data_IF_384548868244
#
_entry.id   IF_384548868244
#
_cell.length_a   1.000
_cell.length_b   1.000
_cell.length_c   1.000
_cell.angle_alpha   90.00
_cell.angle_beta   90.00
_cell.angle_gamma   90.00
#
_symmetry.space_group_name_H-M   'P 1'
#
loop_
_entity.id
_entity.type
_entity.pdbx_description
1 polymer ?
#
# COMPACT_ATOMS: atom_id res chain seq x y z
N UNK A 1 2.37 9.78 17.59
CA UNK A 1 3.41 9.54 16.77
C UNK A 1 3.61 8.00 16.44
N UNK A 2 3.55 7.54 17.33
CA UNK A 2 3.71 5.70 17.43
C UNK A 2 3.35 4.93 16.39
N UNK A 3 1.67 4.89 16.47
CA UNK A 3 1.18 4.60 15.85
C UNK A 3 0.81 4.71 14.32
N UNK A 4 1.53 5.93 13.76
CA UNK A 4 1.42 6.05 12.43
C UNK A 4 2.78 5.82 11.90
N UNK A 5 4.20 5.59 12.72
CA UNK A 5 5.16 5.32 12.31
C UNK A 5 4.88 3.53 12.24
N UNK A 6 3.95 2.66 12.97
CA UNK A 6 3.72 1.19 12.83
C UNK A 6 3.02 1.46 11.26
N UNK A 7 2.02 1.98 11.49
CA UNK A 7 1.49 2.07 10.09
C UNK A 7 2.42 2.23 8.65
N UNK A 8 2.94 3.29 8.36
CA UNK A 8 4.29 3.70 7.56
C UNK A 8 5.39 2.65 7.63
N UNK A 9 5.40 2.11 8.44
CA UNK A 9 6.47 0.89 8.39
C UNK A 9 6.30 -0.77 8.27
N UNK A 10 4.71 -0.87 8.82
CA UNK A 10 3.95 -1.84 7.99
C UNK A 10 3.73 -1.90 6.39
N UNK A 11 3.38 -0.81 6.12
CA UNK A 11 3.10 -0.22 3.97
C UNK A 11 4.57 -0.34 3.49
N UNK A 12 5.85 -0.33 4.56
CA UNK A 12 7.45 -0.12 3.80
C UNK A 12 7.67 -1.83 3.61
N UNK A 13 7.39 -2.69 4.76
CA UNK A 13 7.41 -3.92 4.74
C UNK A 13 6.44 -4.67 3.33
N UNK A 14 5.16 -4.41 3.58
CA UNK A 14 4.69 -4.75 1.75
C UNK A 14 4.94 -4.33 0.58
N UNK A 15 6.00 -3.41 0.58
CA UNK A 15 6.49 -3.29 -0.77
C UNK A 15 7.24 -4.00 -1.17
N UNK A 16 7.56 -4.43 -2.86
CA UNK A 16 8.66 -4.67 -3.11
C UNK A 16 9.44 -3.48 -4.37
N UNK A 17 10.62 -3.61 -4.21
CA UNK A 17 11.71 -2.50 -4.09
C UNK A 17 12.01 -1.94 -5.86
N UNK A 18 11.36 -3.23 -6.65
CA UNK A 18 11.91 -3.23 -8.09
C UNK A 18 10.73 -2.82 -8.78
N UNK A 19 9.43 -3.35 -7.93
CA UNK A 19 7.67 -2.80 -8.71
C UNK A 19 7.08 -1.82 -7.82
N UNK A 20 7.47 -1.34 -7.06
CA UNK A 20 6.79 -0.48 -6.07
C UNK A 20 7.40 0.70 -5.55
N UNK A 21 8.50 1.16 -5.72
CA UNK A 21 8.81 2.06 -5.17
C UNK A 21 8.96 3.40 -6.45
N UNK A 22 8.59 4.37 -6.17
CA UNK A 22 8.34 5.95 -7.04
C UNK A 22 8.79 6.84 -6.76
N UNK A 23 8.90 7.42 -5.82
CA UNK A 23 10.38 8.66 -5.38
C UNK A 23 10.65 8.26 -3.70
N UNK A 24 12.32 8.93 -4.05
CA UNK A 24 12.55 8.52 -2.82
C UNK A 24 13.09 10.15 -2.06
N UNK A 25 13.00 10.62 -1.16
CA UNK A 25 13.21 11.90 -0.87
C UNK A 25 13.73 11.68 0.76
N UNK A 26 14.57 12.57 1.09
CA UNK A 26 14.91 12.77 2.59
C UNK A 26 13.08 13.18 3.28
N UNK A 27 12.65 13.95 3.01
CA UNK A 27 11.13 14.39 3.94
C UNK A 27 9.54 13.53 3.27
N UNK A 28 10.14 12.58 2.39
CA UNK A 28 8.98 12.00 1.46
C UNK A 28 9.62 10.94 1.12
N UNK A 29 8.30 9.87 0.87
CA UNK A 29 8.63 8.84 0.08
C UNK A 29 7.11 8.15 -0.48
N UNK A 30 7.23 7.57 -1.92
CA UNK A 30 5.99 7.44 -2.61
C UNK A 30 6.57 5.89 -2.76
N UNK A 31 5.14 5.12 -2.61
CA UNK A 31 5.31 3.98 -3.05
C UNK A 31 3.84 3.15 -3.24
N UNK A 32 4.26 2.03 -3.80
CA UNK A 32 2.63 0.96 -3.63
C UNK A 32 2.63 0.30 -2.75
N UNK A 33 1.69 0.46 -1.63
CA UNK A 33 1.29 -0.46 -0.36
C UNK A 33 0.17 -1.66 -0.72
N UNK A 34 0.90 -2.86 -0.24
CA UNK A 34 -0.45 -4.05 -0.77
C UNK A 34 -1.35 -3.77 0.35
N UNK A 35 -2.72 -3.62 -0.14
CA UNK A 35 -3.48 -3.62 0.49
C UNK A 35 -4.84 -4.81 0.74
N UNK A 36 -4.12 -5.71 -0.01
CA UNK A 36 -4.64 -7.13 0.15
C UNK A 36 -4.55 -8.13 -1.34
N UNK A 37 -4.85 -9.38 -0.98
CA UNK A 37 -4.50 -10.22 -2.16
C UNK A 37 -5.88 -11.24 -2.04
N UNK A 38 -6.31 -11.83 -3.37
CA UNK A 38 -7.21 -12.73 -3.18
C UNK A 38 -6.64 -13.89 -4.56
N UNK A 39 -7.67 -14.82 -5.22
CA UNK A 39 -7.74 -15.57 -6.48
C UNK A 39 -8.68 -15.21 -7.52
N UNK A 40 -8.85 -15.33 -8.60
CA UNK A 40 -9.47 -14.97 -9.33
C UNK A 40 -10.75 -16.31 -9.62
N UNK A 41 -11.68 -15.72 -9.28
CA UNK A 41 -12.51 -17.19 -9.49
C UNK A 41 -13.04 -17.13 -11.08
N UNK A 42 -13.53 -16.02 -11.64
CA UNK A 42 -13.92 -16.70 -13.18
C UNK A 42 -14.26 -14.93 -13.52
N UNK A 43 -14.35 -14.68 -14.71
CA UNK A 43 -14.45 -13.46 -15.59
C UNK A 43 -15.89 -13.49 -15.68
N UNK A 44 -16.46 -12.02 -15.26
CA UNK A 44 -17.58 -11.89 -15.30
C UNK A 44 -17.99 -11.19 -17.00
N UNK A 45 -17.31 -10.45 -16.95
CA UNK A 45 -17.11 -9.84 -18.54
C UNK A 45 -15.74 -9.81 -18.74
N UNK A 46 -15.19 -9.44 -20.47
CA UNK A 46 -13.61 -9.23 -20.63
C UNK A 46 -13.15 -8.06 -19.81
N UNK A 47 -13.77 -7.28 -18.50
CA UNK A 47 -13.33 -6.43 -17.80
C UNK A 47 -13.59 -6.07 -16.60
N UNK A 48 -14.45 -6.97 -16.00
CA UNK A 48 -15.14 -7.49 -14.75
C UNK A 48 -15.03 -8.93 -14.12
N UNK A 49 -13.88 -8.97 -13.02
CA UNK A 49 -13.52 -9.84 -12.56
C UNK A 49 -14.23 -10.39 -11.49
N UNK A 50 -14.38 -11.54 -11.11
CA UNK A 50 -14.77 -12.12 -9.87
C UNK A 50 -14.08 -12.72 -8.97
N UNK A 51 -14.66 -12.86 -7.63
CA UNK A 51 -13.33 -12.96 -6.59
C UNK A 51 -14.08 -13.83 -5.26
N UNK A 52 -13.64 -14.57 -4.84
CA UNK A 52 -14.14 -15.16 -3.91
C UNK A 52 -14.74 -14.27 -2.31
N UNK A 53 -15.48 -15.43 -1.66
CA UNK A 53 -15.48 -14.41 0.00
C UNK A 53 -14.31 -14.55 0.50
N UNK A 54 -14.41 -13.91 1.99
CA UNK A 54 -12.76 -14.06 2.57
C UNK A 54 -12.39 -15.35 3.23
N UNK A 55 -13.58 -16.76 3.50
CA UNK A 55 -13.56 -17.87 3.68
C UNK A 55 -14.67 -18.46 2.30
N UNK A 56 -13.80 -18.99 1.78
CA UNK A 56 -14.89 -20.30 0.89
C UNK A 56 -13.95 -21.39 0.54
N UNK A 57 -15.03 -22.35 1.18
CA UNK A 57 -14.79 -23.98 1.05
C UNK A 57 -13.57 -24.06 1.86
N UNK A 58 -13.54 -23.43 3.36
CA UNK A 58 -12.76 -23.73 4.40
C UNK A 58 -12.06 -23.18 4.32
N UNK A 59 -11.24 -22.21 3.27
CA UNK A 59 -9.82 -21.97 3.00
C UNK A 59 -10.04 -20.33 3.08
N UNK A 60 -8.93 -19.13 3.57
CA UNK A 60 -8.92 -18.20 3.64
C UNK A 60 -8.47 -17.21 2.12
N UNK A 61 -9.85 -17.23 0.84
CA UNK A 61 -9.13 -17.37 -0.13
C UNK A 61 -8.78 -15.72 -0.92
N UNK A 62 -9.81 -14.63 0.18
CA UNK A 62 -9.19 -13.40 -0.09
C UNK A 62 -8.96 -12.80 1.36
N UNK A 63 -8.15 -11.79 1.50
CA UNK A 63 -7.73 -11.14 2.53
C UNK A 63 -7.59 -9.57 2.11
N UNK A 64 -8.08 -8.92 2.72
CA UNK A 64 -7.94 -7.46 2.55
C UNK A 64 -7.46 -6.39 4.22
N UNK A 65 -6.47 -6.03 3.75
CA UNK A 65 -5.88 -5.02 5.25
C UNK A 65 -6.99 -3.71 4.95
N UNK A 66 -7.06 -3.95 4.03
CA UNK A 66 -8.34 -2.54 3.25
C UNK A 66 -9.21 -2.38 2.00
N UNK A 67 -10.24 -2.47 2.36
CA UNK A 67 -11.27 -2.63 0.40
C UNK A 67 -10.24 -1.95 -0.71
N UNK A 68 -10.07 -2.96 -1.27
CA UNK A 68 -9.87 -2.24 -2.61
C UNK A 68 -10.76 -0.76 -3.09
N UNK A 69 -10.23 0.00 -3.80
CA UNK A 69 -10.85 1.12 -4.26
C UNK A 69 -10.78 1.51 -5.56
N UNK A 70 -11.39 2.47 -6.42
CA UNK A 70 -11.14 3.37 -7.70
C UNK A 70 -10.05 3.82 -7.58
N UNK A 71 -8.84 3.63 -8.62
CA UNK A 71 -7.42 4.05 -8.78
C UNK A 71 -6.50 3.45 -7.92
N UNK A 72 -6.91 2.53 -7.16
CA UNK A 72 -5.87 1.33 -6.79
C UNK A 72 -6.01 0.36 -8.17
N UNK A 73 -4.73 -0.29 -7.72
CA UNK A 73 -4.41 -1.46 -9.13
C UNK A 73 -4.43 -3.42 -8.46
N UNK A 74 -5.08 -3.96 -9.09
CA UNK A 74 -5.32 -5.17 -9.16
C UNK A 74 -4.27 -5.90 -10.29
N UNK A 75 -3.33 -6.33 -9.23
CA UNK A 75 -2.13 -7.36 -10.29
C UNK A 75 -2.73 -8.75 -10.02
N UNK A 76 -2.74 -9.29 -11.83
CA UNK A 76 -3.02 -10.62 -12.09
C UNK A 76 -1.32 -11.51 -12.14
N UNK A 77 -1.76 -12.06 -11.20
CA UNK A 77 -0.02 -13.36 -11.80
C UNK A 77 -0.61 -14.41 -12.45
N UNK A 78 0.35 -14.69 -13.60
CA UNK A 78 -0.41 -15.93 -14.53
C UNK A 78 1.27 -16.45 -14.19
N UNK A 79 1.23 -18.39 -14.26
CA UNK A 79 2.20 -19.03 -13.67
C UNK A 79 2.56 -19.36 -15.30
N UNK A 80 4.00 -19.66 -15.75
CA UNK A 80 4.31 -19.90 -17.35
C UNK A 80 5.51 -20.56 -17.36
N UNK A 81 5.84 -21.25 -17.26
CA UNK A 81 7.29 -21.77 -17.53
C UNK A 81 8.57 -20.30 -17.72
N UNK A 82 9.41 -20.37 -16.73
CA UNK A 82 10.62 -19.37 -16.43
C UNK A 82 11.15 -19.34 -18.29
N UNK A 83 11.20 -18.44 -18.60
CA UNK A 83 10.43 -16.39 -17.76
C UNK A 83 9.79 -16.29 -18.68
N UNK A 84 8.73 -16.88 -18.73
CA UNK A 84 7.16 -16.37 -18.89
C UNK A 84 6.75 -15.73 -18.00
N UNK A 85 6.91 -15.93 -16.92
CA UNK A 85 5.44 -15.84 -15.70
C UNK A 85 5.35 -14.64 -15.78
N UNK A 86 4.42 -13.78 -15.70
CA UNK A 86 4.16 -12.28 -15.61
C UNK A 86 2.81 -11.66 -15.09
N UNK A 87 3.03 -10.77 -14.61
CA UNK A 87 2.24 -10.00 -13.60
C UNK A 87 1.53 -8.80 -14.86
N UNK A 88 -0.14 -8.89 -14.54
CA UNK A 88 -0.64 -8.52 -15.15
C UNK A 88 -1.47 -6.83 -14.56
N UNK A 89 -1.10 -5.65 -14.73
CA UNK A 89 -1.63 -4.35 -13.94
C UNK A 89 -2.85 -3.67 -14.35
N UNK A 90 -3.90 -3.94 -14.12
CA UNK A 90 -4.74 -3.04 -14.52
C UNK A 90 -5.38 -1.68 -13.01
N UNK A 91 -6.11 -0.80 -13.53
CA UNK A 91 -6.76 -0.26 -12.68
C UNK A 91 -8.02 -0.50 -12.11
N UNK A 92 -8.41 -0.56 -10.92
CA UNK A 92 -9.73 -0.69 -10.33
C UNK A 92 -10.58 0.36 -10.78
N UNK A 93 -11.46 0.36 -11.61
CA UNK A 93 -12.74 1.30 -11.92
C UNK A 93 -13.94 0.95 -10.97
N UNK A 94 -14.28 -0.25 -10.23
CA UNK A 94 -15.39 -0.18 -9.42
C UNK A 94 -14.92 -1.65 -8.19
N UNK A 95 -15.11 -1.67 -7.72
CA UNK A 95 -15.14 -2.50 -6.47
C UNK A 95 -16.20 -2.83 -5.91
N UNK A 96 -17.17 -3.81 -5.88
CA UNK A 96 -18.24 -4.19 -5.27
C UNK A 96 -18.58 -5.83 -4.88
N UNK A 97 -19.27 -5.34 -4.32
CA UNK A 97 -20.12 -7.09 -3.44
C UNK A 97 -21.40 -7.71 -4.25
N UNK A 98 -21.51 -8.82 -4.73
CA UNK A 98 -22.41 -9.15 -5.45
C UNK A 98 -22.60 -10.78 -4.90
N UNK A 99 -24.21 -11.31 -5.34
CA UNK A 99 -24.34 -12.68 -4.89
C UNK A 99 -23.07 -13.29 -5.74
N UNK A 100 -22.43 -14.53 -5.02
CA UNK A 100 -21.71 -15.53 -5.08
C UNK A 100 -22.45 -16.33 -6.31
N UNK A 101 -23.86 -16.78 -6.51
CA UNK A 101 -24.20 -17.32 -7.23
C UNK A 101 -23.73 -17.19 -8.89
N UNK A 102 -23.70 -15.38 -8.87
CA UNK A 102 -23.29 -15.06 -10.28
C UNK A 102 -21.40 -14.67 -10.52
N UNK A 103 -21.56 -14.35 -9.30
CA UNK A 103 -19.46 -14.06 -9.26
C UNK A 103 -18.75 -14.95 -9.02
N UNK A 104 -18.59 -15.99 -8.42
CA UNK A 104 -18.00 -17.21 -8.00
C UNK A 104 -18.81 -18.27 -7.93
N UNK A 105 -19.24 -19.25 -8.85
CA UNK A 105 -20.26 -19.96 -9.21
C UNK A 105 -19.47 -21.24 -8.20
N UNK A 106 -19.91 -22.40 -8.21
CA UNK A 106 -19.71 -23.54 -7.49
C UNK A 106 -18.48 -24.20 -7.93
N UNK A 107 -19.31 -24.19 -9.53
CA UNK A 107 -18.28 -24.42 -10.31
C UNK A 107 -17.00 -24.08 -10.81
N UNK A 108 -16.65 -22.70 -10.09
CA UNK A 108 -15.17 -22.46 -10.00
C UNK A 108 -14.65 -23.13 -8.96
N UNK A 109 -15.01 -23.88 -8.52
CA UNK A 109 -13.81 -24.93 -7.25
C UNK A 109 -13.50 -23.48 -5.92
N UNK A 110 -14.21 -22.59 -5.64
CA UNK A 110 -13.36 -21.70 -5.34
C UNK A 110 -14.96 -20.78 -4.45
N UNK A 111 -16.02 -21.85 -4.45
CA UNK A 111 -17.17 -21.61 -3.39
C UNK A 111 -17.92 -22.88 -3.66
N UNK A 112 -18.52 -22.88 -2.51
CA UNK A 112 -19.86 -23.97 -2.14
C UNK A 112 -21.06 -24.34 -2.66
N UNK A 113 -21.60 -25.17 -2.95
CA UNK A 113 -22.98 -25.01 -3.00
C UNK A 113 -23.89 -24.69 -2.06
N UNK A 114 -23.24 -25.10 -0.61
CA UNK A 114 -23.47 -24.42 0.48
C UNK A 114 -23.44 -22.59 0.73
N UNK A 115 -21.86 -22.00 0.29
CA UNK A 115 -22.07 -20.60 0.12
C UNK A 115 -23.45 -19.73 -1.30
N UNK A 116 -23.40 -21.12 -1.93
CA UNK A 116 -24.24 -20.11 -3.08
C UNK A 116 -25.84 -20.41 -1.96
N UNK A 117 -26.06 -21.41 -1.80
CA UNK A 117 -27.65 -22.00 -1.16
C UNK A 117 -27.74 -20.61 0.05
N UNK A 118 -26.71 -20.13 0.69
CA UNK A 118 -26.80 -18.91 1.81
C UNK A 118 -27.11 -18.12 1.25
N UNK A 119 -26.69 -17.88 -0.06
CA UNK A 119 -26.73 -16.18 -0.58
C UNK A 119 -25.85 -15.26 -0.18
N UNK A 120 -24.73 -16.29 0.06
CA UNK A 120 -23.43 -15.38 0.18
C UNK A 120 -22.80 -14.48 -0.67
N UNK A 121 -22.28 -13.65 -0.36
CA UNK A 121 -21.39 -12.67 -0.92
C UNK A 121 -20.43 -12.82 -1.66
N UNK A 122 -19.75 -12.57 -3.02
CA UNK A 122 -18.91 -12.43 -3.17
C UNK A 122 -18.06 -10.77 -3.97
N UNK A 123 -16.74 -10.73 -4.33
CA UNK A 123 -16.14 -9.49 -5.01
C UNK A 123 -16.33 -9.11 -6.45
N UNK A 124 -16.66 -8.16 -7.01
CA UNK A 124 -17.02 -8.06 -8.13
C UNK A 124 -15.53 -6.67 -8.47
N UNK A 125 -14.74 -7.03 -9.36
CA UNK A 125 -13.93 -6.13 -9.83
C UNK A 125 -13.74 -5.59 -11.13
N UNK A 126 -14.27 -4.36 -11.46
CA UNK A 126 -14.34 -4.00 -12.70
C UNK A 126 -12.94 -3.16 -12.88
N UNK A 127 -12.02 -3.33 -14.15
CA UNK A 127 -11.04 -2.60 -14.60
C UNK A 127 -11.08 -1.85 -15.38
N UNK A 128 -10.13 -1.08 -15.88
CA UNK A 128 -10.13 -0.04 -16.61
C UNK A 128 -9.63 -0.44 -18.28
N UNK A 129 -9.18 -1.69 -18.38
CA UNK A 129 -9.06 -2.16 -19.79
C UNK A 129 -9.73 -3.93 -19.84
N UNK A 130 -9.82 -4.51 -20.91
CA UNK A 130 -9.85 -5.80 -20.79
C UNK A 130 -8.93 -6.95 -20.21
N UNK A 131 -9.05 -7.74 -19.70
CA UNK A 131 -8.20 -8.83 -19.35
C UNK A 131 -8.28 -9.89 -19.96
N UNK A 132 -6.15 -10.10 -20.28
CA UNK A 132 -5.92 -10.91 -21.61
C UNK A 132 -6.70 -12.45 -21.64
N UNK A 133 -7.05 -13.15 -22.28
CA UNK A 133 -7.01 -14.71 -22.34
C UNK A 133 -6.33 -15.81 -21.47
N UNK A 134 -5.27 -15.48 -20.84
CA UNK A 134 -4.13 -15.91 -20.48
C UNK A 134 -4.57 -15.89 -19.18
N UNK A 135 -4.91 -14.67 -18.82
CA UNK A 135 -5.33 -14.96 -17.13
C UNK A 135 -6.67 -15.79 -16.71
N UNK A 136 -6.13 -16.54 -15.59
CA UNK A 136 -7.46 -17.89 -15.73
C UNK A 136 -8.17 -17.92 -14.25
N UNK A 137 -9.28 -18.85 -14.64
CA UNK A 137 -9.83 -19.08 -12.66
C UNK A 137 -8.47 -19.59 -12.33
N UNK A 138 -8.36 -19.53 -10.77
CA UNK A 138 -7.29 -19.96 -10.06
C UNK A 138 -5.97 -18.66 -10.30
N UNK A 139 -5.67 -17.63 -10.57
CA UNK A 139 -4.92 -16.64 -11.27
C UNK A 139 -4.70 -16.26 -9.98
N UNK A 140 -3.56 -15.85 -9.13
CA UNK A 140 -3.29 -15.03 -7.69
C UNK A 140 -3.57 -14.13 -8.16
N UNK A 141 -4.43 -12.90 -7.43
CA UNK A 141 -4.44 -11.49 -7.43
C UNK A 141 -4.25 -10.82 -6.28
N UNK A 142 -3.35 -9.66 -6.48
CA UNK A 142 -2.81 -8.82 -5.72
C UNK A 142 -3.45 -7.51 -5.94
N UNK A 143 -4.06 -6.78 -4.74
CA UNK A 143 -4.37 -5.59 -4.67
C UNK A 143 -3.35 -4.37 -4.21
N UNK A 144 -2.89 -3.06 -4.66
CA UNK A 144 -1.59 -2.68 -4.51
C UNK A 144 -2.42 -0.86 -4.32
N UNK A 145 -2.03 -0.37 -3.56
CA UNK A 145 -2.66 1.59 -3.47
C UNK A 145 -1.15 2.33 -3.77
N UNK A 146 -0.84 2.78 -4.75
CA UNK A 146 -0.15 3.99 -4.50
C UNK A 146 -0.37 5.00 -3.44
N UNK A 147 0.83 5.32 -2.30
CA UNK A 147 0.50 6.43 -1.79
C UNK A 147 1.94 7.06 -1.33
N UNK A 148 1.86 8.87 -0.88
CA UNK A 148 3.21 8.91 -0.56
C UNK A 148 2.87 9.43 1.11
N UNK A 149 3.75 9.10 1.27
CA UNK A 149 3.66 9.69 3.03
C UNK A 149 4.89 10.99 3.10
N UNK A 150 4.56 12.09 3.52
CA UNK A 150 4.94 13.09 3.90
C UNK A 150 5.14 13.99 4.99
N UNK A 151 6.54 14.30 5.55
CA UNK A 151 6.47 15.78 6.39
C UNK A 151 5.77 17.17 5.69
N UNK A 152 4.67 16.96 5.81
CA UNK A 152 4.02 18.52 5.72
C UNK A 152 3.60 19.72 6.30
N UNK A 153 3.65 20.95 6.02
CA UNK A 153 2.73 22.27 6.95
C UNK A 153 1.66 22.30 6.77
N UNK A 154 0.70 22.46 7.95
CA UNK A 154 -0.65 22.48 7.51
C UNK A 154 -1.30 23.72 7.74
N UNK A 155 -1.93 24.22 7.76
CA UNK A 155 -2.68 25.54 7.92
C UNK A 155 -2.82 25.94 8.62
N UNK A 156 -2.49 25.72 10.39
CA UNK A 156 -2.42 25.90 11.76
C UNK A 156 -0.79 26.22 11.95
N UNK A 157 -0.24 26.06 10.64
CA UNK A 157 1.60 26.28 11.22
C UNK A 157 2.19 25.01 11.37
N UNK A 158 1.53 24.01 12.16
CA UNK A 158 2.49 22.96 12.20
C UNK A 158 2.93 21.98 11.57
N UNK A 159 3.89 21.16 11.70
CA UNK A 159 4.52 19.51 10.92
C UNK A 159 3.87 18.60 11.01
N UNK A 160 3.07 18.08 10.16
CA UNK A 160 2.56 16.37 10.19
C UNK A 160 3.18 15.40 9.29
N UNK A 161 3.46 14.20 9.72
CA UNK A 161 3.27 12.83 8.79
C UNK A 161 2.29 13.05 8.29
N UNK A 162 1.86 13.16 7.02
CA UNK A 162 0.87 13.23 6.25
C UNK A 162 0.75 11.75 5.08
N UNK A 163 -0.57 11.97 4.57
CA UNK A 163 -0.49 10.57 3.54
C UNK A 163 -1.33 11.32 2.49
N UNK A 164 -0.84 10.88 1.12
CA UNK A 164 -1.69 11.68 0.20
C UNK A 164 -2.23 9.66 -0.49
N UNK A 165 -2.97 9.64 -1.26
CA UNK A 165 -3.68 8.44 -2.12
C UNK A 165 -3.17 9.27 -3.68
N UNK A 166 -2.39 8.17 -4.13
CA UNK A 166 -1.96 8.82 -5.96
C UNK A 166 -2.57 8.22 -7.15
N UNK A 167 -2.49 8.58 -7.97
CA UNK A 167 -3.04 8.02 -8.81
C UNK A 167 -1.60 6.74 -9.95
N UNK A 168 -2.49 5.79 -9.64
CA UNK A 168 -1.55 4.48 -9.94
C UNK A 168 -0.81 4.11 -11.65
N UNK A 169 -1.72 4.92 -12.83
CA UNK A 169 -1.83 4.48 -13.77
C UNK A 169 -2.52 6.47 -14.89
N UNK A 170 -1.80 6.35 -16.01
CA UNK A 170 -2.28 7.49 -16.70
C UNK A 170 -1.35 8.81 -16.71
N UNK A 171 -1.83 9.80 -17.45
CA UNK A 171 -1.04 10.63 -17.96
C UNK A 171 -0.69 11.79 -16.90
N UNK A 172 -1.58 11.97 -15.81
CA UNK A 172 -1.31 12.75 -14.34
C UNK A 172 -1.29 11.40 -13.35
N UNK A 173 -0.26 10.16 -13.80
CA UNK A 173 0.46 9.29 -12.90
C UNK A 173 0.72 10.23 -11.70
N UNK A 174 1.79 11.50 -11.88
CA UNK A 174 1.63 11.99 -10.62
C UNK A 174 0.85 12.73 -10.14
N UNK A 175 -0.05 13.13 -9.92
CA UNK A 175 -1.18 13.43 -8.91
C UNK A 175 -1.87 12.85 -7.89
N UNK A 176 -1.22 13.00 -6.99
CA UNK A 176 -2.04 12.50 -5.45
C UNK A 176 -2.96 13.49 -5.38
N UNK A 177 -4.01 13.10 -4.40
CA UNK A 177 -5.10 13.71 -4.05
C UNK A 177 -4.58 14.69 -2.64
N UNK A 178 -5.77 15.28 -2.12
CA UNK A 178 -5.62 16.11 -1.31
C UNK A 178 -4.80 15.41 0.21
N UNK A 179 -3.97 15.89 1.17
CA UNK A 179 -3.49 14.98 1.88
C UNK A 179 -3.63 15.11 3.62
N UNK A 180 -4.07 14.06 4.34
CA UNK A 180 -4.81 13.64 5.06
C UNK A 180 -3.36 13.44 6.59
N UNK A 181 -3.57 14.36 7.43
CA UNK A 181 -2.59 14.39 8.72
C UNK A 181 -2.81 13.07 9.12
N UNK A 182 -2.13 12.50 9.29
CA UNK A 182 -1.72 10.69 10.13
C UNK A 182 -1.19 10.97 11.23
N UNK A 183 -0.52 11.85 11.70
CA UNK A 183 -0.13 11.95 13.32
C UNK A 183 0.79 13.70 13.31
N UNK A 184 1.32 14.25 14.26
CA UNK A 184 2.05 15.36 14.47
C UNK A 184 1.51 15.97 16.00
N UNK A 185 2.04 17.23 16.31
CA UNK A 185 3.21 18.15 15.40
C UNK A 185 4.15 17.44 15.84
N UNK A 186 5.52 17.42 14.08
CA UNK A 186 6.65 17.11 13.97
C UNK A 186 7.18 18.20 14.33
N UNK A 187 8.51 18.11 14.50
CA UNK A 187 9.42 19.30 14.47
C UNK A 187 9.71 19.52 12.69
N UNK A 188 10.01 21.07 12.77
CA UNK A 188 10.13 21.84 11.17
C UNK A 188 11.10 20.36 10.00
N UNK A 189 10.96 20.88 9.00
CA UNK A 189 11.81 20.45 8.17
C UNK A 189 13.16 20.94 8.52
N UNK A 190 14.26 20.32 8.18
CA UNK A 190 15.62 21.07 8.37
C UNK A 190 16.64 20.40 7.22
N UNK A 191 16.98 20.95 6.65
CA UNK A 191 18.07 20.43 5.74
C UNK A 191 19.44 19.28 6.38
N UNK A 192 19.47 19.95 7.36
CA UNK A 192 20.04 19.36 8.59
C UNK A 192 19.29 18.32 9.18
N UNK A 193 19.40 16.84 8.58
CA UNK A 193 18.96 15.66 8.97
C UNK A 193 18.61 15.78 10.39
N UNK A 194 19.40 15.51 11.36
CA UNK A 194 19.86 15.69 12.92
C UNK A 194 18.72 16.49 13.43
N UNK A 195 18.31 17.69 12.95
CA UNK A 195 17.12 18.50 13.06
C UNK A 195 15.82 18.40 12.29
N UNK A 196 15.39 17.99 11.33
CA UNK A 196 14.21 17.56 10.74
C UNK A 196 13.47 16.60 11.71
N UNK A 197 12.06 16.58 11.46
CA UNK A 197 11.23 16.59 12.13
C UNK A 197 10.91 15.05 11.49
N UNK A 198 11.44 14.58 10.36
CA UNK A 198 10.82 13.50 9.67
C UNK A 198 12.12 13.28 8.67
N UNK A 199 12.56 12.09 8.68
CA UNK A 199 13.96 11.97 8.07
C UNK A 199 13.85 10.19 7.17
N UNK A 200 14.14 9.95 5.74
CA UNK A 200 13.80 8.92 4.90
C UNK A 200 15.38 8.56 4.56
N UNK A 201 16.03 7.29 5.19
CA UNK A 201 17.00 7.01 4.46
C UNK A 201 17.38 5.71 3.83
N UNK A 202 17.66 5.78 2.87
CA UNK A 202 17.86 4.91 2.11
C UNK A 202 18.87 4.09 1.19
N UNK A 203 19.00 2.44 1.75
CA UNK A 203 20.13 1.44 1.68
C UNK A 203 19.93 0.78 0.86
N UNK A 204 20.89 0.24 -0.04
CA UNK A 204 20.91 -0.52 -0.80
C UNK A 204 21.42 -2.25 0.30
N UNK A 205 21.46 -3.24 -0.88
CA UNK A 205 22.13 -3.92 -0.34
C UNK A 205 23.43 -4.22 0.23
N UNK A 206 24.70 -3.50 -0.17
CA UNK A 206 25.65 -3.15 0.57
C UNK A 206 25.81 -2.18 1.45
N UNK A 207 24.89 -1.36 1.53
CA UNK A 207 24.32 -0.47 2.94
C UNK A 207 25.28 0.77 1.85
N UNK A 208 25.06 1.08 1.31
CA UNK A 208 24.98 2.25 0.05
C UNK A 208 23.43 2.75 -0.40
N UNK A 209 23.81 4.34 -0.66
CA UNK A 209 22.83 5.28 -0.85
C UNK A 209 21.84 4.57 -1.84
N UNK A 210 20.12 4.20 -1.75
CA UNK A 210 19.59 3.87 -2.96
C UNK A 210 18.73 4.78 -3.09
N UNK A 211 18.28 6.28 -2.62
CA UNK A 211 17.39 7.03 -2.91
C UNK A 211 17.68 7.28 -4.74
N UNK A 212 18.68 7.36 -5.42
CA UNK A 212 18.92 7.60 -6.70
C UNK A 212 18.40 6.79 -7.55
N UNK A 213 18.51 5.18 -7.07
CA UNK A 213 18.07 3.94 -7.65
C UNK A 213 17.12 3.33 -6.54
N UNK A 214 15.82 3.28 -7.01
CA UNK A 214 14.85 2.55 -6.36
C UNK A 214 15.05 1.47 -6.14
N UNK A 215 14.72 0.99 -7.51
CA UNK A 215 15.27 -0.84 -8.01
C UNK A 215 16.69 -1.43 -7.28
N UNK A 216 16.96 -0.75 -6.55
CA UNK A 216 18.01 -0.81 -5.47
C UNK A 216 17.95 -0.83 -4.32
N UNK A 217 16.53 -0.22 -3.84
CA UNK A 217 16.26 -0.36 -2.64
C UNK A 217 16.30 -1.42 -1.78
N UNK A 218 17.07 -2.24 -0.82
CA UNK A 218 17.19 -2.69 0.00
C UNK A 218 16.59 -2.53 1.42
N UNK A 219 16.89 -1.66 2.11
CA UNK A 219 16.05 -0.90 4.13
C UNK A 219 15.84 0.20 3.64
N UNK A 220 15.06 0.57 4.64
CA UNK A 220 14.72 2.04 4.55
C UNK A 220 14.84 2.43 5.76
N UNK A 221 15.29 3.34 6.46
CA UNK A 221 15.41 3.62 7.97
C UNK A 221 14.23 5.31 8.07
N UNK A 222 13.49 4.88 8.84
CA UNK A 222 12.43 6.34 9.43
C UNK A 222 13.39 6.63 10.58
N UNK A 223 13.43 8.25 10.68
CA UNK A 223 13.08 8.82 11.94
C UNK A 223 12.41 9.76 12.19
N UNK A 224 11.84 9.79 13.27
CA UNK A 224 10.98 10.51 13.39
C UNK A 224 11.00 11.47 14.77
N UNK A 225 10.53 12.80 15.01
CA UNK A 225 11.12 13.69 15.75
C UNK A 225 9.36 15.01 16.12
N UNK A 226 9.54 14.47 17.07
CA UNK A 226 8.06 15.37 18.01
C UNK A 226 8.52 16.44 19.06
N UNK A 227 8.29 17.73 19.35
CA UNK A 227 8.45 18.62 20.18
C UNK A 227 6.83 18.94 21.18
N UNK A 228 6.84 18.77 22.18
CA UNK A 228 5.36 19.62 22.69
C UNK A 228 5.58 20.80 22.75
N UNK A 229 4.53 21.89 22.26
CA UNK A 229 4.61 22.95 22.56
C UNK A 229 4.12 23.95 23.97
N UNK A 230 4.17 22.71 24.63
CA UNK A 230 3.95 23.36 26.62
C UNK A 230 5.05 22.70 26.75
N UNK A 231 5.95 23.77 27.62
CA UNK A 231 7.01 23.72 27.86
C UNK A 231 6.47 23.54 29.82
N UNK A 232 6.37 21.70 30.61
CA UNK A 232 6.47 22.25 31.42
C UNK A 232 7.80 22.64 32.62
N UNK A 233 7.48 22.87 33.83
CA UNK A 233 8.37 23.34 34.76
C UNK A 233 8.37 21.87 35.41
N UNK A 234 9.75 21.58 35.66
CA UNK A 234 9.99 20.60 36.67
C UNK A 234 11.01 21.16 37.86
N UNK A 235 10.91 20.82 38.75
CA UNK A 235 11.90 21.12 39.83
C UNK A 235 12.19 22.80 39.59
N UNK A 236 11.50 23.61 39.33
CA UNK A 236 11.67 25.08 38.49
C UNK A 236 12.42 25.39 37.74
N UNK A 237 12.70 23.98 36.65
CA UNK A 237 13.67 24.56 35.15
C UNK A 237 12.28 24.07 34.39
N UNK A 238 12.47 24.70 32.80
CA UNK A 238 11.38 24.97 31.77
C UNK A 238 11.92 23.73 31.25
N UNK A 239 11.10 22.51 31.13
CA UNK A 239 11.38 21.76 30.34
C UNK A 239 10.55 21.42 29.01
N UNK A 240 11.14 20.95 27.92
CA UNK A 240 9.90 21.20 26.82
C UNK A 240 10.16 19.79 26.12
N UNK A 241 9.26 18.18 26.66
CA UNK A 241 8.49 17.42 26.18
C UNK A 241 9.36 17.03 24.76
N UNK A 242 9.89 15.93 24.27
CA UNK A 242 10.30 15.53 23.12
C UNK A 242 10.40 14.33 22.86
N UNK A 243 10.28 13.64 21.56
CA UNK A 243 9.99 12.23 21.84
C UNK A 243 10.27 11.94 20.28
N UNK A 244 11.04 10.77 20.17
CA UNK A 244 11.77 9.99 18.81
C UNK A 244 11.79 9.09 18.44
N UNK A 245 11.25 8.39 17.29
CA UNK A 245 11.70 6.92 16.88
C UNK A 245 12.04 7.25 15.69
N UNK A 246 12.92 5.98 15.91
CA UNK A 246 13.73 5.76 14.61
C UNK A 246 13.43 3.93 14.45
N UNK A 247 13.05 3.38 13.18
CA UNK A 247 12.96 2.48 12.93
C UNK A 247 13.61 2.45 11.43
N UNK A 248 14.01 0.74 11.16
CA UNK A 248 14.48 0.27 9.82
C UNK A 248 14.09 -0.97 9.96
N UNK A 249 13.42 -0.65 8.79
CA UNK A 249 12.99 -1.54 7.28
C UNK A 249 13.38 -2.22 6.40
N UNK A 250 13.62 -3.39 6.66
CA UNK A 250 14.30 -3.99 4.98
C UNK A 250 12.84 -4.46 4.39
N UNK A 251 13.04 -4.14 2.95
CA UNK A 251 12.52 -4.44 1.88
C UNK A 251 12.44 -5.40 1.23
N UNK A 252 11.20 -6.11 0.81
CA UNK A 252 11.18 -7.14 0.19
C UNK A 252 11.83 -7.56 -0.70
N UNK A 253 13.12 -7.55 -1.50
CA UNK A 253 13.61 -7.66 -2.66
C UNK A 253 13.03 -9.21 -3.72
N UNK A 254 12.16 -9.25 -3.94
CA UNK A 254 11.60 -10.34 -4.96
C UNK A 254 12.15 -9.77 -6.57
N UNK A 255 13.26 -10.65 -6.70
CA UNK A 255 13.43 -10.45 -8.52
C UNK A 255 12.70 -11.39 -8.90
#
# INVERSE_FOLDING_TARGET
MRDAIEVLTTDIRGMSAADTARLLADSAMEFFATVGSSVLCQRLSPSVVGLPPASASGSVLTSFATLPDTGDLAVFYVDSAPPTSRWYKYRIVAFNTRSIATTCAASSSFASDADVASGAKAYAVSLDAPLPGVVQGGSPVRFIRRGRYSLYRASDGDWYLGYRRCNAIGAIASACGTIQPLSGPYRAYSPDANQSGLVFKYFDRAGGDAQSVPSSLARVEVTARAASRQSLLVEGRRWTPADSAHVAVAVRNRL
#
